data_IF_512554005338
#
_entry.id   IF_512554005338
#
_cell.length_a   1.000
_cell.length_b   1.000
_cell.length_c   1.000
_cell.angle_alpha   90.00
_cell.angle_beta   90.00
_cell.angle_gamma   90.00
#
_symmetry.space_group_name_H-M   'P 1'
#
loop_
_entity.id
_entity.type
_entity.pdbx_description
1 polymer ?
#
# COMPACT_ATOMS: atom_id res chain seq x y z
N UNK A 1 5.67 -5.27 17.47
CA UNK A 1 4.46 -5.36 17.42
C UNK A 1 4.33 -5.18 15.78
N UNK A 2 3.04 -5.78 15.59
CA UNK A 2 2.79 -5.95 14.13
C UNK A 2 1.35 -5.11 13.95
N UNK A 3 1.25 -3.65 13.90
CA UNK A 3 0.49 -2.93 13.03
C UNK A 3 -0.34 -3.18 12.03
N UNK A 4 -1.84 -4.18 12.45
CA UNK A 4 -2.55 -4.23 11.47
C UNK A 4 -3.43 -3.08 11.01
N UNK A 5 -2.91 -2.34 9.66
CA UNK A 5 -3.77 -1.62 9.05
C UNK A 5 -5.28 -2.11 8.96
N UNK A 6 -5.97 -1.52 9.42
CA UNK A 6 -7.62 -1.99 9.37
C UNK A 6 -8.55 -0.10 10.06
N UNK A 7 -9.39 -0.15 9.04
CA UNK A 7 -10.10 1.27 9.75
C UNK A 7 -10.82 0.92 10.91
N UNK A 8 -11.06 1.90 12.14
CA UNK A 8 -11.43 2.08 12.57
C UNK A 8 -12.72 1.48 13.25
N UNK A 9 -13.63 1.87 12.76
CA UNK A 9 -15.21 2.37 12.43
C UNK A 9 -15.15 2.55 11.10
N UNK A 10 -16.28 1.87 10.04
CA UNK A 10 -16.83 1.67 8.87
C UNK A 10 -18.67 1.80 8.73
N UNK A 11 -18.89 2.42 7.76
CA UNK A 11 -20.34 2.70 7.91
C UNK A 11 -21.16 1.26 7.81
N UNK A 12 -20.56 0.76 6.79
CA UNK A 12 -21.19 -1.07 6.09
C UNK A 12 -20.10 -1.45 6.47
N UNK A 13 -20.79 -2.73 6.78
CA UNK A 13 -19.43 -4.37 7.11
C UNK A 13 -18.86 -4.75 5.54
N UNK A 14 -19.70 -4.23 5.00
CA UNK A 14 -19.47 -5.20 3.62
C UNK A 14 -19.31 -4.24 2.24
N UNK A 15 -18.88 -3.84 1.21
CA UNK A 15 -18.62 -3.20 0.29
C UNK A 15 -19.11 -3.96 -1.47
N UNK A 16 -19.53 -3.41 -2.31
CA UNK A 16 -19.18 -3.73 -3.52
C UNK A 16 -17.95 -3.55 -4.35
N UNK A 17 -17.74 -4.53 -4.81
CA UNK A 17 -16.18 -5.01 -5.23
C UNK A 17 -16.11 -3.70 -6.36
N UNK A 18 -15.28 -3.10 -6.26
CA UNK A 18 -14.68 -1.82 -7.18
C UNK A 18 -13.34 -1.83 -7.81
N UNK A 19 -13.15 -2.31 -9.38
CA UNK A 19 -12.21 -2.41 -9.60
C UNK A 19 -12.10 -0.78 -10.04
N UNK A 20 -10.59 -0.37 -9.85
CA UNK A 20 -10.41 0.81 -10.11
C UNK A 20 -8.94 1.04 -11.07
N UNK A 21 -8.88 0.72 -12.39
CA UNK A 21 -7.81 0.56 -13.51
C UNK A 21 -7.38 2.29 -14.01
N UNK A 22 -7.79 3.26 -13.20
CA UNK A 22 -7.78 4.69 -13.83
C UNK A 22 -5.97 5.13 -13.77
N UNK A 23 -5.66 6.16 -13.85
CA UNK A 23 -4.70 7.03 -13.60
C UNK A 23 -4.38 7.61 -12.34
N UNK A 24 -3.70 8.10 -11.38
CA UNK A 24 -4.07 8.56 -10.34
C UNK A 24 -3.56 10.76 -10.64
N UNK A 25 -4.38 11.26 -10.42
CA UNK A 25 -4.13 12.65 -10.70
C UNK A 25 -3.70 13.23 -9.42
N UNK A 26 -4.28 12.82 -8.09
CA UNK A 26 -3.98 13.72 -6.88
C UNK A 26 -3.03 12.98 -6.28
N UNK A 27 -2.30 12.14 -5.61
CA UNK A 27 -1.47 11.77 -4.66
C UNK A 27 -0.08 11.13 -6.15
N UNK A 28 0.15 11.50 -6.66
CA UNK A 28 0.95 11.56 -8.23
C UNK A 28 2.75 11.80 -7.80
N UNK A 29 2.24 12.75 -6.65
CA UNK A 29 3.65 13.45 -6.14
C UNK A 29 4.16 13.52 -4.70
N UNK A 30 5.79 13.58 -4.88
CA UNK A 30 5.79 13.67 -2.84
C UNK A 30 5.47 14.57 -2.67
N UNK A 31 5.13 14.69 -1.38
CA UNK A 31 4.74 15.89 -0.43
C UNK A 31 5.17 16.34 0.90
N UNK A 32 5.83 15.11 1.22
CA UNK A 32 6.49 15.15 2.82
C UNK A 32 7.88 14.64 3.05
N UNK A 33 7.92 13.41 1.94
CA UNK A 33 9.35 12.86 1.60
C UNK A 33 10.45 13.64 0.95
N UNK A 34 11.63 13.44 1.17
CA UNK A 34 12.35 13.58 0.16
C UNK A 34 12.38 12.44 -1.47
N UNK A 35 11.97 11.14 -1.11
CA UNK A 35 11.94 9.67 -1.89
C UNK A 35 11.04 9.44 -1.80
N UNK A 36 10.50 8.43 -2.80
CA UNK A 36 9.45 8.13 -2.60
C UNK A 36 8.85 6.69 -3.61
N UNK A 37 8.27 5.63 -3.59
CA UNK A 37 7.59 4.89 -4.31
C UNK A 37 6.48 4.50 -4.74
N UNK A 38 6.54 4.93 -5.87
CA UNK A 38 5.47 5.21 -6.93
C UNK A 38 4.71 3.84 -7.91
N UNK A 39 3.66 3.56 -8.06
CA UNK A 39 2.76 2.49 -8.31
C UNK A 39 3.10 2.80 -9.95
N UNK A 40 3.33 1.61 -10.81
CA UNK A 40 3.70 1.77 -12.52
C UNK A 40 2.42 1.16 -12.91
N UNK A 41 1.51 0.20 -11.98
CA UNK A 41 0.48 -0.42 -12.53
C UNK A 41 -0.44 -0.15 -11.28
N UNK A 42 -1.87 -0.42 -12.05
CA UNK A 42 -3.36 -0.16 -10.99
C UNK A 42 -3.10 -2.16 -10.21
N UNK A 43 -3.62 -1.56 -9.20
CA UNK A 43 -3.20 -3.45 -8.45
C UNK A 43 -4.25 -2.99 -6.98
N UNK A 44 -4.74 -4.29 -6.38
CA UNK A 44 -5.09 -4.26 -5.10
C UNK A 44 -3.80 -4.70 -4.11
N UNK A 45 -3.47 -3.84 -2.98
CA UNK A 45 -2.40 -4.39 -1.97
C UNK A 45 -3.65 -4.42 -0.69
N UNK A 46 -2.86 -5.42 -0.22
CA UNK A 46 -3.26 -6.37 1.03
C UNK A 46 -3.05 -4.92 2.24
N UNK A 47 -3.28 -5.19 3.53
CA UNK A 47 -2.51 -4.47 4.60
C UNK A 47 -1.43 -5.64 5.19
N UNK A 48 -1.32 -6.85 4.71
CA UNK A 48 -0.49 -7.42 5.40
C UNK A 48 0.95 -7.66 3.69
N UNK A 49 0.66 -7.02 2.83
CA UNK A 49 2.05 -6.70 1.92
C UNK A 49 2.44 -5.69 2.24
N UNK A 50 1.43 -4.21 2.73
CA UNK A 50 1.62 -2.92 3.17
C UNK A 50 2.24 -3.14 3.88
N UNK A 51 2.13 -3.69 5.35
CA UNK A 51 3.09 -3.86 6.27
C UNK A 51 4.25 -4.78 6.44
N UNK A 52 4.09 -5.92 5.48
CA UNK A 52 5.85 -6.35 5.07
C UNK A 52 6.58 -5.79 4.11
N UNK A 53 6.09 -4.83 3.34
CA UNK A 53 7.21 -3.79 2.90
C UNK A 53 7.62 -3.21 3.43
N UNK A 54 6.87 -2.02 4.51
CA UNK A 54 7.15 -1.48 5.43
C UNK A 54 8.25 -1.79 6.21
N UNK A 55 7.70 -2.85 6.99
CA UNK A 55 9.32 -3.52 8.14
C UNK A 55 10.19 -3.92 7.36
N UNK A 56 10.74 -4.47 6.01
CA UNK A 56 11.71 -4.50 5.51
C UNK A 56 12.14 -3.40 4.91
N UNK A 57 11.50 -2.06 4.33
CA UNK A 57 12.40 -1.14 4.51
C UNK A 57 12.70 -0.72 5.69
N UNK A 58 12.09 -0.38 6.55
CA UNK A 58 12.38 0.11 7.90
C UNK A 58 13.49 -0.40 8.74
N UNK A 59 13.44 -2.21 8.33
CA UNK A 59 15.20 -2.75 8.90
C UNK A 59 15.76 -2.04 8.12
N UNK A 60 15.97 -2.29 6.96
CA UNK A 60 17.47 -1.90 5.60
C UNK A 60 17.81 -0.01 6.84
N UNK A 61 16.78 0.41 6.80
CA UNK A 61 17.13 2.02 7.10
C UNK A 61 18.03 2.24 8.43
N UNK A 62 17.80 0.94 9.35
CA UNK A 62 18.27 0.90 10.57
C UNK A 62 17.50 1.64 11.76
N UNK A 63 16.30 1.75 11.19
CA UNK A 63 15.07 3.15 11.70
C UNK A 63 15.85 4.49 11.71
N UNK A 64 16.76 4.76 11.04
CA UNK A 64 17.00 6.18 10.47
C UNK A 64 15.99 6.82 9.54
N UNK A 65 15.35 7.78 9.77
CA UNK A 65 14.36 8.61 9.23
C UNK A 65 13.35 8.30 9.82
N UNK A 66 12.72 8.21 8.33
CA UNK A 66 10.66 7.73 8.40
C UNK A 66 10.34 7.69 7.44
N UNK A 67 9.21 6.48 7.24
CA UNK A 67 8.11 5.97 6.11
C UNK A 67 6.83 6.66 6.15
N UNK A 68 6.43 7.11 5.55
CA UNK A 68 5.18 7.93 5.50
C UNK A 68 4.29 6.93 4.27
N UNK A 69 3.01 6.15 4.90
CA UNK A 69 2.72 5.40 4.00
C UNK A 69 1.45 6.68 3.36
N UNK A 70 1.28 6.34 2.09
CA UNK A 70 0.26 7.13 1.24
C UNK A 70 -0.80 6.37 0.80
N UNK A 71 -0.97 5.33 1.36
CA UNK A 71 -2.05 4.09 0.88
C UNK A 71 -2.57 3.81 2.21
N UNK A 72 -3.67 3.44 2.61
CA UNK A 72 -4.66 2.87 3.86
C UNK A 72 -5.40 1.86 2.87
N UNK A 73 -5.13 0.53 3.90
CA UNK A 73 -6.47 -0.40 3.09
C UNK A 73 -7.76 -0.20 3.91
N UNK A 74 -8.86 0.35 3.06
CA UNK A 74 -10.02 0.72 3.38
C UNK A 74 -11.36 0.04 2.95
N UNK A 75 -10.93 -0.98 1.67
CA UNK A 75 -11.74 -1.73 1.23
C UNK A 75 -11.86 -2.97 1.80
N UNK A 76 -12.70 -3.45 2.16
CA UNK A 76 -13.75 -5.01 2.43
C UNK A 76 -13.67 -6.14 1.58
N UNK A 77 -12.81 -7.14 1.74
CA UNK A 77 -13.20 -7.66 0.65
C UNK A 77 -13.63 -9.24 1.62
N UNK A 78 -14.75 -9.73 0.84
CA UNK A 78 -15.15 -11.11 1.51
C UNK A 78 -15.19 -12.41 1.12
N UNK A 79 -15.02 -13.22 1.34
CA UNK A 79 -14.76 -14.49 1.21
C UNK A 79 -16.10 -15.77 1.80
N UNK A 80 -16.31 -16.76 0.99
CA UNK A 80 -17.22 -17.97 1.12
C UNK A 80 -16.43 -18.81 1.93
N UNK A 81 -16.55 -19.94 2.62
CA UNK A 81 -15.42 -20.93 3.37
C UNK A 81 -15.76 -21.89 1.84
N UNK A 82 -14.66 -22.67 1.61
CA UNK A 82 -14.92 -23.72 0.28
C UNK A 82 -16.21 -24.93 0.56
N UNK A 83 -16.55 -25.01 1.99
CA UNK A 83 -17.36 -25.90 1.85
C UNK A 83 -18.85 -25.48 1.72
N UNK A 84 -19.24 -24.08 1.85
CA UNK A 84 -20.36 -23.53 1.56
C UNK A 84 -21.02 -23.45 0.25
N UNK A 85 -22.17 -24.25 0.09
CA UNK A 85 -22.91 -23.81 -1.10
C UNK A 85 -22.81 -22.57 -1.69
N UNK A 86 -23.55 -22.21 -3.08
CA UNK A 86 -23.35 -20.83 -3.19
C UNK A 86 -25.14 -20.60 -3.33
N UNK A 87 -24.71 -19.61 -3.39
CA UNK A 87 -26.45 -18.71 -2.76
C UNK A 87 -26.39 -17.97 -1.11
N UNK A 88 -27.36 -17.80 -0.06
CA UNK A 88 -27.45 -17.74 1.26
C UNK A 88 -26.32 -16.35 1.12
N UNK A 89 -26.66 -15.27 0.25
CA UNK A 89 -26.05 -14.11 0.66
C UNK A 89 -24.46 -13.87 0.31
N UNK A 90 -23.92 -12.74 0.72
CA UNK A 90 -22.40 -12.87 0.87
C UNK A 90 -21.85 -13.01 2.08
N UNK A 91 -20.67 -13.43 1.53
CA UNK A 91 -19.81 -14.32 2.29
C UNK A 91 -19.22 -13.29 3.47
N UNK A 92 -18.72 -13.56 4.82
CA UNK A 92 -18.29 -12.84 5.95
C UNK A 92 -16.56 -12.03 5.25
N UNK A 93 -16.36 -10.78 5.64
CA UNK A 93 -14.84 -10.32 6.17
C UNK A 93 -14.17 -10.60 6.49
N UNK A 94 -13.00 -11.10 5.46
CA UNK A 94 -11.88 -12.01 4.94
C UNK A 94 -10.13 -10.99 5.38
N UNK A 95 -10.27 -10.07 4.53
CA UNK A 95 -9.35 -9.03 5.02
C UNK A 95 -9.52 -7.71 4.39
N UNK A 96 -8.51 -6.83 4.83
CA UNK A 96 -8.61 -5.42 4.61
C UNK A 96 -7.76 -5.18 2.77
N UNK A 97 -7.96 -4.42 1.90
CA UNK A 97 -6.96 -3.90 0.78
C UNK A 97 -7.01 -2.42 0.71
N UNK A 98 -6.35 -2.22 -0.51
CA UNK A 98 -6.52 -0.98 -1.09
C UNK A 98 -6.19 -1.10 -2.64
N UNK A 99 -7.48 -0.17 -3.29
CA UNK A 99 -7.21 -0.27 -4.49
C UNK A 99 -6.11 1.42 -4.99
N UNK A 100 -4.98 1.05 -5.46
CA UNK A 100 -4.38 1.56 -6.11
C UNK A 100 -4.19 1.56 -7.43
N UNK A 101 -4.36 3.07 -7.99
CA UNK A 101 -4.46 3.22 -9.61
C UNK A 101 -2.99 3.86 -9.76
N UNK A 102 -2.67 3.28 -11.07
CA UNK A 102 -1.52 3.66 -11.99
C UNK A 102 -0.63 5.16 -11.29
N UNK A 103 0.37 5.43 -11.19
CA UNK A 103 0.90 6.61 -10.88
C UNK A 103 1.10 6.99 -9.53
N UNK A 104 0.45 6.25 -8.44
CA UNK A 104 -0.01 6.63 -7.00
C UNK A 104 1.05 6.47 -6.01
N UNK A 105 1.67 7.61 -5.87
CA UNK A 105 2.52 7.15 -4.63
C UNK A 105 2.32 6.07 -3.66
N UNK A 106 3.05 5.65 -3.36
CA UNK A 106 2.72 4.21 -1.94
C UNK A 106 3.50 5.07 -0.84
N UNK A 107 4.95 4.95 -0.69
CA UNK A 107 5.53 5.66 0.60
C UNK A 107 6.12 6.40 -0.17
N UNK A 108 7.06 7.07 1.33
CA UNK A 108 7.75 8.30 1.21
C UNK A 108 8.39 7.90 2.28
N UNK A 109 9.92 8.29 1.88
CA UNK A 109 11.21 8.44 2.75
C UNK A 109 11.49 9.90 3.19
N UNK A 110 11.56 10.09 4.31
CA UNK A 110 12.30 11.42 5.22
C UNK A 110 13.25 11.05 6.37
N UNK A 111 14.39 11.90 5.37
CA UNK A 111 14.73 12.03 6.56
C UNK A 111 16.40 11.05 6.29
N UNK A 112 16.66 10.33 5.21
CA UNK A 112 17.64 9.19 4.83
C UNK A 112 18.15 10.13 3.53
N UNK A 113 19.58 9.17 3.58
CA UNK A 113 19.89 9.94 2.08
C UNK A 113 19.82 9.20 0.96
N UNK A 114 20.15 9.27 -0.27
CA UNK A 114 19.17 8.72 -1.53
C UNK A 114 19.75 7.87 -1.76
N UNK A 115 21.40 7.12 -1.23
CA UNK A 115 21.97 5.50 -1.38
C UNK A 115 20.71 4.67 -0.63
N UNK A 116 20.47 4.94 0.60
CA UNK A 116 19.86 4.00 1.54
C UNK A 116 18.34 4.29 1.18
N UNK A 117 18.16 5.51 1.04
CA UNK A 117 16.86 5.35 1.10
C UNK A 117 16.27 3.99 -0.59
N UNK A 118 17.51 4.32 -1.72
CA UNK A 118 17.24 3.79 -2.98
C UNK A 118 17.14 2.43 -2.78
N UNK A 119 18.08 1.49 -1.51
CA UNK A 119 17.80 0.07 -1.43
C UNK A 119 17.11 -0.36 -0.64
N UNK A 120 16.92 0.80 0.36
CA UNK A 120 15.24 0.28 1.56
C UNK A 120 14.44 0.42 0.55
N UNK A 121 14.06 0.98 -0.78
CA UNK A 121 13.20 0.94 -1.65
C UNK A 121 13.24 -0.41 -2.57
N UNK A 122 13.83 -0.85 -3.16
CA UNK A 122 14.02 -1.99 -3.88
C UNK A 122 13.73 -3.46 -3.30
N UNK A 123 14.67 -3.47 -1.76
CA UNK A 123 13.98 -4.29 -1.31
C UNK A 123 12.59 -4.51 -0.23
N UNK A 124 11.64 -3.17 -0.08
CA UNK A 124 10.74 -2.97 0.66
C UNK A 124 9.26 -3.84 -1.29
N UNK A 125 9.85 -3.31 -2.54
CA UNK A 125 9.33 -3.57 -3.47
C UNK A 125 9.38 -4.65 -4.37
N UNK A 126 10.08 -5.87 -3.60
CA UNK A 126 9.50 -6.93 -3.68
C UNK A 126 8.70 -8.01 -2.65
N UNK A 127 8.26 -6.99 -1.68
CA UNK A 127 6.86 -7.66 -1.23
C UNK A 127 5.78 -6.99 -1.90
N UNK A 128 5.79 -6.44 -2.94
CA UNK A 128 4.63 -5.96 -3.80
C UNK A 128 4.19 -6.39 -4.51
N UNK A 129 3.07 -6.56 -5.23
CA UNK A 129 2.35 -7.25 -6.34
C UNK A 129 2.92 -6.37 -7.87
N UNK A 130 2.83 -5.52 -7.46
CA UNK A 130 2.98 -4.49 -8.79
C UNK A 130 4.39 -4.05 -8.89
N UNK A 131 4.70 -3.62 -10.42
CA UNK A 131 5.76 -3.14 -10.71
C UNK A 131 6.08 -1.43 -10.42
N UNK A 132 6.84 -1.00 -9.35
CA UNK A 132 6.97 0.61 -8.77
C UNK A 132 8.25 1.01 -9.85
N UNK A 133 8.52 2.39 -9.12
CA UNK A 133 9.60 3.28 -9.60
C UNK A 133 9.86 4.46 -8.78
N UNK A 134 11.13 4.48 -8.45
CA UNK A 134 11.63 4.92 -6.98
C UNK A 134 11.89 6.35 -7.68
N UNK A 135 11.60 7.57 -6.98
CA UNK A 135 11.23 8.75 -6.90
C UNK A 135 11.69 9.81 -6.47
N UNK A 136 12.54 10.97 -6.30
CA UNK A 136 13.29 11.91 -5.77
C UNK A 136 12.55 12.94 -6.20
N UNK A 137 12.40 13.70 -4.91
CA UNK A 137 12.00 15.40 -5.18
C UNK A 137 13.33 16.15 -6.02
N UNK A 138 12.91 16.76 -6.79
CA UNK A 138 14.42 17.51 -7.51
C UNK A 138 14.00 18.60 -7.08
N UNK A 139 14.96 19.16 -6.25
CA UNK A 139 15.04 20.26 -5.53
C UNK A 139 16.02 21.21 -6.56
N UNK A 140 14.81 21.70 -7.11
CA UNK A 140 15.28 23.18 -8.38
C UNK A 140 16.30 24.12 -7.18
#
# INVERSE_FOLDING_TARGET
LSIMLFPKRTKYRKMHRRDSYKKEYRVNSLVRGDFGIKSLRSCRLTAKQLEAARKTMVKKMRRMGRILLRVFPDVAITSKPAEVRMGKGKGSLDYWCSNVNSGRILFEFQGVSKPIASEAAKLGVRKLPMQTKFVSLEKK
#
